data_IF_368449450338
#
_entry.id   IF_368449450338
#
_cell.length_a   1.000
_cell.length_b   1.000
_cell.length_c   1.000
_cell.angle_alpha   90.00
_cell.angle_beta   90.00
_cell.angle_gamma   90.00
#
_symmetry.space_group_name_H-M   'P 1'
#
loop_
_entity.id
_entity.type
_entity.pdbx_description
1 polymer ?
#
# COMPACT_ATOMS: atom_id res chain seq x y z
N UNK A 1 61.37 12.37 -29.00
CA UNK A 1 60.10 11.79 -29.14
C UNK A 1 59.64 10.80 -27.51
N UNK A 2 60.39 11.19 -26.30
CA UNK A 2 59.91 10.50 -25.08
C UNK A 2 59.63 11.06 -23.97
N UNK A 3 59.10 12.43 -24.29
CA UNK A 3 58.40 13.26 -23.56
C UNK A 3 56.63 13.41 -23.49
N UNK A 4 56.21 13.05 -24.69
CA UNK A 4 54.74 13.32 -25.04
C UNK A 4 53.79 12.17 -23.73
N UNK A 5 55.04 11.01 -24.26
CA UNK A 5 54.29 9.53 -23.49
C UNK A 5 53.80 9.72 -21.90
N UNK A 6 54.19 10.38 -21.34
CA UNK A 6 54.28 10.63 -20.18
C UNK A 6 53.35 11.54 -19.12
N UNK A 7 53.06 12.60 -20.10
CA UNK A 7 51.57 13.54 -19.90
C UNK A 7 50.73 13.25 -19.94
N UNK A 8 50.11 12.12 -20.34
CA UNK A 8 49.06 11.63 -21.11
C UNK A 8 48.51 10.41 -19.91
N UNK A 9 49.84 9.91 -19.33
CA UNK A 9 49.76 8.42 -18.44
C UNK A 9 49.06 9.66 -17.32
N UNK A 10 50.05 10.87 -16.87
CA UNK A 10 50.01 11.52 -15.54
C UNK A 10 48.05 11.94 -15.78
N UNK A 11 47.63 12.78 -17.00
CA UNK A 11 46.42 12.97 -17.17
C UNK A 11 45.19 11.90 -16.74
N UNK A 12 45.61 10.68 -17.17
CA UNK A 12 44.65 9.46 -16.91
C UNK A 12 44.66 9.23 -15.51
N UNK A 13 45.71 9.45 -14.91
CA UNK A 13 45.53 8.60 -13.21
C UNK A 13 45.16 9.57 -12.64
N UNK A 14 44.80 10.93 -12.71
CA UNK A 14 44.26 12.02 -12.00
C UNK A 14 42.93 12.14 -12.09
N UNK A 15 42.41 11.36 -13.40
CA UNK A 15 40.63 11.13 -13.90
C UNK A 15 40.50 10.16 -12.38
N UNK A 16 41.48 9.24 -12.16
CA UNK A 16 40.56 8.29 -11.37
C UNK A 16 40.59 8.31 -10.00
N UNK A 17 41.57 9.68 -9.18
CA UNK A 17 41.13 9.95 -7.70
C UNK A 17 40.23 11.01 -7.48
N UNK A 18 39.22 11.67 -8.54
CA UNK A 18 38.39 12.32 -7.94
C UNK A 18 37.23 11.12 -7.28
N UNK A 19 37.61 11.12 -6.19
CA UNK A 19 36.30 10.31 -5.39
C UNK A 19 34.98 10.86 -6.18
N UNK A 20 34.32 10.24 -6.80
CA UNK A 20 33.25 10.21 -7.03
C UNK A 20 32.32 10.27 -6.01
N UNK A 21 31.97 11.77 -5.50
CA UNK A 21 30.76 11.61 -4.11
C UNK A 21 29.97 10.47 -4.67
N UNK A 22 30.07 9.38 -3.43
CA UNK A 22 28.83 8.56 -3.65
C UNK A 22 28.19 9.47 -2.83
N UNK A 23 27.08 10.35 -3.62
CA UNK A 23 25.66 10.55 -2.97
C UNK A 23 25.59 9.26 -2.04
N UNK A 24 25.32 9.07 -1.30
CA UNK A 24 24.30 8.66 0.00
C UNK A 24 23.40 8.66 -0.33
N UNK A 25 22.58 7.45 -0.64
CA UNK A 25 21.76 7.24 -1.20
C UNK A 25 21.06 7.95 0.08
N UNK A 26 20.14 8.76 -0.03
CA UNK A 26 19.78 9.01 0.92
C UNK A 26 18.28 8.34 1.93
N UNK A 27 18.83 7.92 2.96
CA UNK A 27 18.53 6.78 3.55
C UNK A 27 16.90 6.67 3.32
N UNK A 28 16.07 6.95 2.55
CA UNK A 28 14.78 6.94 2.41
C UNK A 28 14.12 6.38 3.23
N UNK A 29 12.96 7.21 4.07
CA UNK A 29 12.14 6.22 4.58
C UNK A 29 10.44 6.05 3.95
N UNK A 30 9.86 4.79 3.49
CA UNK A 30 8.85 4.84 2.99
C UNK A 30 7.93 4.77 4.30
N UNK A 31 6.87 5.91 4.30
CA UNK A 31 5.61 6.03 5.24
C UNK A 31 4.02 5.43 4.75
N UNK A 32 3.56 4.60 5.40
CA UNK A 32 2.31 4.07 4.86
C UNK A 32 1.33 4.33 6.06
N UNK A 33 0.14 4.46 5.92
CA UNK A 33 -0.91 4.63 6.55
C UNK A 33 -1.89 3.61 5.86
N UNK A 34 -2.35 2.71 6.95
CA UNK A 34 -3.54 2.03 6.43
C UNK A 34 -3.13 1.40 5.00
N UNK A 35 -3.74 1.12 3.85
CA UNK A 35 -3.49 0.92 2.30
C UNK A 35 -2.97 1.80 1.51
N UNK A 36 -2.56 3.06 1.87
CA UNK A 36 -2.17 4.14 1.48
C UNK A 36 -0.70 4.30 1.75
N UNK A 37 0.30 4.59 0.79
CA UNK A 37 1.74 5.72 0.68
C UNK A 37 1.80 6.39 0.73
N UNK A 38 2.59 7.33 1.80
CA UNK A 38 2.79 8.37 2.06
C UNK A 38 4.34 8.75 1.41
N UNK A 39 4.14 10.06 0.67
CA UNK A 39 5.71 10.35 0.76
C UNK A 39 5.80 12.04 1.18
N UNK A 40 7.25 12.77 1.89
CA UNK A 40 7.37 13.66 2.24
C UNK A 40 7.07 14.59 1.18
N UNK A 41 6.93 15.94 1.36
CA UNK A 41 6.96 17.23 0.06
C UNK A 41 8.12 18.26 0.84
N UNK A 42 8.46 19.15 0.14
CA UNK A 42 9.37 20.17 0.47
C UNK A 42 8.75 20.89 1.12
N UNK A 43 7.18 20.80 1.16
CA UNK A 43 6.17 22.04 1.90
C UNK A 43 6.05 21.57 3.67
N UNK A 44 5.77 19.75 3.06
CA UNK A 44 5.40 19.22 4.39
C UNK A 44 6.96 19.01 5.46
N UNK A 45 7.66 18.62 4.70
CA UNK A 45 8.99 17.99 5.19
C UNK A 45 8.75 15.84 5.02
N UNK A 46 9.50 15.86 5.28
CA UNK A 46 10.06 14.09 4.59
C UNK A 46 10.17 13.41 6.12
N UNK A 47 9.66 11.95 6.15
CA UNK A 47 9.83 11.19 7.19
C UNK A 47 11.42 10.44 6.96
N UNK A 48 12.05 10.72 8.45
CA UNK A 48 13.28 10.76 8.26
C UNK A 48 13.90 9.72 9.76
N UNK A 49 14.87 9.07 9.99
CA UNK A 49 15.59 8.30 10.95
C UNK A 49 16.60 9.92 11.78
N UNK A 50 16.02 9.72 12.90
CA UNK A 50 17.08 10.75 13.55
C UNK A 50 18.18 10.15 13.94
N UNK A 51 18.92 10.89 14.86
CA UNK A 51 20.49 10.49 14.98
C UNK A 51 20.44 9.33 16.20
N UNK A 52 19.06 10.05 16.68
CA UNK A 52 18.93 8.18 17.61
C UNK A 52 18.27 7.16 17.41
N UNK A 53 18.04 7.81 16.42
CA UNK A 53 17.90 6.11 16.03
C UNK A 53 16.21 5.82 15.72
N UNK A 54 15.66 6.70 15.61
CA UNK A 54 13.95 7.02 15.44
C UNK A 54 13.22 7.72 14.21
N UNK A 55 12.62 6.83 14.31
CA UNK A 55 11.76 7.20 12.56
C UNK A 55 10.83 8.91 13.27
N UNK A 56 11.28 9.35 12.55
CA UNK A 56 10.60 10.95 12.75
C UNK A 56 9.17 11.48 11.34
N UNK A 57 7.89 12.23 11.74
CA UNK A 57 7.29 12.23 10.54
C UNK A 57 6.67 13.33 10.69
N UNK A 58 6.44 14.42 9.94
CA UNK A 58 6.08 15.10 10.11
C UNK A 58 4.86 15.64 10.22
N UNK A 59 4.50 16.79 11.01
CA UNK A 59 2.98 16.99 11.73
C UNK A 59 1.74 16.88 10.15
N UNK A 60 1.96 17.48 9.01
CA UNK A 60 1.32 17.34 8.39
C UNK A 60 0.81 15.74 7.82
N UNK A 61 1.50 14.93 7.62
CA UNK A 61 1.07 13.60 7.77
C UNK A 61 0.01 13.25 8.49
N UNK A 62 -0.18 13.94 9.56
CA UNK A 62 -1.27 12.85 10.83
C UNK A 62 -2.46 13.95 10.24
N UNK A 63 -2.19 14.97 9.55
CA UNK A 63 -3.24 15.40 9.34
C UNK A 63 -3.87 14.95 7.70
N UNK A 64 -3.18 14.90 6.54
CA UNK A 64 -3.39 14.52 5.55
C UNK A 64 -3.52 12.63 5.41
N UNK A 65 -2.61 11.79 6.44
CA UNK A 65 -2.76 10.17 6.74
C UNK A 65 -3.97 10.15 7.42
N UNK A 66 -4.11 10.23 8.63
CA UNK A 66 -4.87 10.00 9.52
C UNK A 66 -6.56 11.17 9.23
N UNK A 67 -6.71 11.75 8.65
CA UNK A 67 -7.83 13.02 8.55
C UNK A 67 -7.77 13.79 9.83
N UNK A 68 -7.05 13.40 10.62
CA UNK A 68 -7.25 14.35 12.05
C UNK A 68 -6.97 16.19 11.79
N UNK A 69 -7.66 17.40 12.56
CA UNK A 69 -6.76 18.03 12.60
C UNK A 69 -6.04 18.52 13.33
N UNK A 70 -4.48 19.13 12.71
CA UNK A 70 -3.32 19.40 13.46
C UNK A 70 -3.04 20.70 13.49
N UNK A 71 -2.77 21.44 14.47
CA UNK A 71 -2.70 23.09 15.21
C UNK A 71 -1.19 23.30 15.81
N UNK A 72 -0.30 23.86 15.38
CA UNK A 72 0.69 24.54 15.99
C UNK A 72 1.08 25.98 16.37
N UNK A 73 1.15 26.18 17.75
CA UNK A 73 1.30 27.63 18.01
C UNK A 73 2.24 27.69 18.58
N UNK A 74 3.14 28.42 18.61
CA UNK A 74 4.36 28.23 19.87
C UNK A 74 4.74 27.63 20.45
N UNK A 75 5.02 26.35 19.20
CA UNK A 75 5.60 24.83 19.83
C UNK A 75 4.87 24.29 20.67
N UNK A 76 3.07 24.52 20.71
CA UNK A 76 2.11 23.49 21.38
C UNK A 76 1.44 23.43 19.96
N UNK A 77 1.31 22.07 20.51
CA UNK A 77 0.59 21.19 18.69
C UNK A 77 -0.47 20.68 19.56
N UNK A 78 -1.72 20.74 19.02
CA UNK A 78 -3.49 20.12 19.00
C UNK A 78 -3.15 19.44 17.91
N UNK A 79 -3.49 18.22 18.01
CA UNK A 79 -4.42 17.38 17.09
C UNK A 79 -5.83 16.80 17.39
N UNK A 80 -6.70 17.04 16.80
CA UNK A 80 -7.56 16.66 16.94
C UNK A 80 -9.10 16.24 16.02
N UNK A 81 -9.75 15.31 16.12
CA UNK A 81 -10.82 14.68 15.64
C UNK A 81 -12.35 14.78 16.29
N UNK A 82 -12.74 15.64 16.07
CA UNK A 82 -14.63 15.66 17.20
C UNK A 82 -15.42 14.43 16.79
N UNK A 83 -15.61 13.87 15.25
CA UNK A 83 -15.92 12.82 14.89
C UNK A 83 -15.59 11.42 15.68
N UNK A 84 -14.23 11.62 15.90
CA UNK A 84 -13.88 10.20 16.28
C UNK A 84 -13.35 10.21 17.88
N UNK A 85 -13.29 11.33 18.65
CA UNK A 85 -13.08 11.81 19.58
C UNK A 85 -11.53 11.49 19.96
N UNK A 86 -11.21 12.40 18.83
CA UNK A 86 -9.40 12.41 19.27
C UNK A 86 -9.46 13.66 19.49
N UNK A 87 -8.39 13.80 20.80
CA UNK A 87 -8.12 15.42 21.54
C UNK A 87 -6.40 14.88 21.71
N UNK A 88 -5.56 15.68 21.34
CA UNK A 88 -4.12 15.35 21.59
C UNK A 88 -3.43 16.49 21.56
N UNK A 89 -3.00 16.70 22.90
CA UNK A 89 -1.94 17.98 23.35
C UNK A 89 -0.45 17.65 23.49
N UNK A 90 0.05 18.31 22.93
CA UNK A 90 2.21 18.21 22.67
C UNK A 90 2.59 19.31 23.07
N UNK A 91 3.87 19.33 22.70
CA UNK A 91 5.00 21.00 22.90
C UNK A 91 5.78 20.16 22.43
N UNK A 92 6.59 20.76 21.35
CA UNK A 92 7.52 20.37 20.51
C UNK A 92 9.07 20.98 21.57
N UNK A 93 9.63 19.80 22.06
CA UNK A 93 11.10 19.48 23.14
C UNK A 93 10.33 18.82 24.01
N UNK A 94 8.98 18.89 24.29
CA UNK A 94 8.40 18.11 25.75
C UNK A 94 8.26 16.38 25.38
N UNK A 95 8.50 15.59 26.34
CA UNK A 95 7.57 13.91 26.41
C UNK A 95 6.50 14.00 27.26
N UNK A 96 5.99 14.84 27.69
CA UNK A 96 4.92 14.98 28.31
C UNK A 96 3.73 15.03 27.03
N UNK A 97 2.58 14.62 26.87
CA UNK A 97 1.51 15.13 26.36
C UNK A 97 -0.12 14.90 27.47
N UNK A 98 -1.24 15.14 26.40
CA UNK A 98 -2.22 14.78 27.15
C UNK A 98 -3.36 14.31 26.47
N UNK A 99 -3.94 13.28 25.76
CA UNK A 99 -4.71 12.36 25.15
C UNK A 99 -5.67 12.06 25.88
N UNK A 100 -6.79 12.49 25.21
CA UNK A 100 -8.74 12.36 26.04
C UNK A 100 -8.31 12.39 27.40
N UNK A 101 -8.31 14.21 27.87
CA UNK A 101 -7.62 13.95 29.19
C UNK A 101 -7.05 13.45 30.03
N UNK A 102 -6.28 12.30 29.54
CA UNK A 102 -5.47 11.35 30.09
C UNK A 102 -4.06 11.97 29.98
N UNK A 103 -3.04 12.21 30.91
CA UNK A 103 -1.72 12.26 30.96
C UNK A 103 -0.70 11.20 30.83
N UNK A 104 0.17 11.63 29.67
CA UNK A 104 0.98 10.43 29.19
C UNK A 104 2.44 10.74 29.04
N UNK A 105 3.54 10.03 28.34
CA UNK A 105 4.87 10.54 28.03
C UNK A 105 5.40 9.68 26.93
N UNK A 106 5.75 10.20 26.29
CA UNK A 106 6.84 9.29 25.11
C UNK A 106 8.15 9.45 25.41
N UNK A 107 8.57 8.39 24.69
CA UNK A 107 9.60 8.29 24.75
C UNK A 107 10.77 9.40 23.65
N UNK A 108 10.40 9.83 22.90
CA UNK A 108 10.84 11.05 22.27
C UNK A 108 10.38 12.31 21.82
N UNK A 109 10.84 13.32 22.13
CA UNK A 109 9.93 14.54 22.09
C UNK A 109 9.55 15.01 20.58
N UNK A 110 8.80 15.27 20.23
CA UNK A 110 8.47 16.37 19.54
C UNK A 110 9.77 17.50 18.78
N UNK A 111 9.84 17.45 17.73
CA UNK A 111 10.94 18.50 17.42
C UNK A 111 10.90 18.97 16.22
N UNK A 112 11.52 20.39 16.43
CA UNK A 112 11.22 20.99 14.74
C UNK A 112 12.48 21.18 14.36
N UNK A 113 12.38 20.92 13.03
CA UNK A 113 13.81 21.11 12.16
C UNK A 113 13.00 21.41 10.70
N UNK A 114 14.19 22.31 10.21
CA UNK A 114 13.96 23.09 8.63
C UNK A 114 12.73 23.89 8.60
N UNK A 115 12.07 24.04 9.46
CA UNK A 115 11.09 24.77 9.75
C UNK A 115 9.27 23.69 9.94
N UNK A 116 9.84 22.63 9.95
CA UNK A 116 9.08 21.28 9.86
C UNK A 116 8.68 20.98 11.60
N UNK A 117 7.62 21.02 12.10
CA UNK A 117 7.28 20.25 13.31
C UNK A 117 7.27 18.98 13.22
N UNK A 118 8.03 17.79 13.85
CA UNK A 118 8.08 16.56 13.61
C UNK A 118 7.49 15.25 14.83
N UNK A 119 7.11 14.72 14.88
CA UNK A 119 6.31 13.55 15.64
C UNK A 119 7.26 12.29 15.81
N UNK A 120 7.43 11.48 16.56
CA UNK A 120 7.93 10.40 16.64
C UNK A 120 6.98 9.08 16.56
N UNK A 121 7.25 8.65 15.39
CA UNK A 121 6.08 7.75 14.44
C UNK A 121 5.19 6.38 15.49
N UNK A 122 6.37 5.86 16.03
CA UNK A 122 5.77 5.00 16.99
C UNK A 122 5.23 5.23 18.13
N UNK A 123 5.71 6.51 19.16
CA UNK A 123 4.89 6.85 20.44
C UNK A 123 3.70 7.80 19.96
N UNK A 124 3.36 7.84 18.38
CA UNK A 124 2.42 8.46 17.83
C UNK A 124 1.19 7.82 17.42
N UNK A 125 1.77 6.67 17.02
CA UNK A 125 0.95 5.79 16.27
C UNK A 125 0.34 4.95 17.48
N UNK A 126 1.09 4.61 18.64
CA UNK A 126 0.45 3.95 19.49
C UNK A 126 -0.59 4.57 20.21
N UNK A 127 -0.65 6.19 20.46
CA UNK A 127 -1.97 6.03 20.09
C UNK A 127 -3.54 6.09 19.59
N UNK A 128 -2.96 5.82 18.09
CA UNK A 128 -4.27 5.55 17.32
C UNK A 128 -4.17 4.41 16.57
N UNK A 129 -3.23 3.38 17.12
CA UNK A 129 -3.45 1.69 16.14
C UNK A 129 -2.15 1.65 16.91
N UNK A 130 -1.81 0.80 15.52
CA UNK A 130 -0.61 -0.26 15.70
C UNK A 130 0.59 -0.08 14.70
N UNK A 131 1.77 0.18 15.03
CA UNK A 131 3.18 0.54 14.09
C UNK A 131 3.85 -0.65 14.00
N UNK A 132 4.41 -0.63 12.16
CA UNK A 132 5.09 -1.94 11.90
C UNK A 132 6.20 -0.84 11.45
N UNK A 133 7.54 -1.53 11.60
CA UNK A 133 8.92 -1.26 11.30
C UNK A 133 9.67 -2.47 10.26
N UNK A 134 9.94 -2.25 9.21
CA UNK A 134 10.35 -3.02 8.04
C UNK A 134 12.33 -2.46 8.25
N UNK A 135 12.82 -3.08 8.67
CA UNK A 135 14.36 -2.99 8.28
C UNK A 135 15.11 -2.34 7.20
N UNK A 136 14.86 -4.10 6.37
CA UNK A 136 15.84 -4.15 4.75
C UNK A 136 15.26 -3.52 3.99
N UNK A 137 13.87 -2.87 3.78
CA UNK A 137 12.75 -1.78 2.95
C UNK A 137 12.81 -0.78 3.55
N UNK A 138 13.19 -0.56 4.77
CA UNK A 138 13.42 1.27 5.48
C UNK A 138 11.66 1.95 5.57
N UNK A 139 10.19 0.82 5.72
CA UNK A 139 9.29 1.02 5.50
C UNK A 139 8.60 1.39 6.81
N UNK A 140 7.65 2.07 7.19
CA UNK A 140 7.07 1.82 8.52
C UNK A 140 5.36 2.37 7.97
N UNK A 141 4.88 1.02 8.62
CA UNK A 141 3.43 1.03 8.10
C UNK A 141 2.73 1.29 9.63
N UNK A 142 1.52 2.28 9.78
CA UNK A 142 0.89 2.57 10.65
C UNK A 142 -0.67 2.19 9.84
N UNK A 143 -1.29 1.25 11.19
CA UNK A 143 -2.15 1.03 10.87
C UNK A 143 -3.50 1.27 11.85
N UNK A 144 -4.75 1.99 11.77
CA UNK A 144 -5.64 2.62 12.80
C UNK A 144 -6.76 2.35 12.05
N UNK A 145 -6.79 1.55 11.22
CA UNK A 145 -8.85 0.86 11.14
C UNK A 145 -9.26 -0.07 11.84
N UNK A 146 -10.65 -0.28 11.83
CA UNK A 146 -11.26 -1.55 12.64
C UNK A 146 -10.84 -2.57 11.77
N UNK A 147 -10.82 -2.62 10.26
CA UNK A 147 -11.02 -4.04 9.73
C UNK A 147 -9.71 -4.30 9.14
N UNK A 148 -9.83 -5.57 9.47
CA UNK A 148 -8.12 -6.15 9.22
C UNK A 148 -7.48 -5.70 7.77
N UNK A 149 -6.71 -5.73 7.53
CA UNK A 149 -5.94 -5.05 6.16
C UNK A 149 -4.45 -6.57 6.17
N UNK A 150 -4.58 -6.32 4.54
CA UNK A 150 -3.51 -7.56 4.30
C UNK A 150 -2.43 -6.26 3.67
N UNK A 151 -0.62 -6.66 3.65
CA UNK A 151 -0.37 -6.27 3.17
C UNK A 151 1.25 -6.96 2.69
N UNK A 152 2.05 -6.70 1.82
CA UNK A 152 3.26 -7.15 1.32
C UNK A 152 4.53 -6.17 1.45
N UNK A 153 5.32 -6.36 2.78
CA UNK A 153 5.90 -5.40 2.89
C UNK A 153 7.78 -6.32 3.26
N UNK A 154 8.34 -5.98 2.23
CA UNK A 154 9.60 -7.34 1.88
C UNK A 154 9.02 -8.53 1.64
N UNK A 155 9.70 -9.16 1.89
CA UNK A 155 9.79 -10.45 2.26
C UNK A 155 8.09 -11.77 2.63
N UNK A 156 7.55 -10.16 3.52
CA UNK A 156 6.86 -10.63 4.17
C UNK A 156 5.05 -10.61 3.80
N UNK A 157 4.21 -11.45 3.79
CA UNK A 157 3.16 -10.75 4.15
C UNK A 157 2.53 -10.50 5.72
N UNK A 158 2.12 -9.34 5.71
CA UNK A 158 1.50 -8.59 6.90
C UNK A 158 0.05 -8.81 7.01
N UNK A 159 -0.34 -9.00 8.29
CA UNK A 159 -1.42 -8.61 8.72
C UNK A 159 -1.76 -7.74 9.69
N UNK A 160 -2.46 -6.50 9.85
CA UNK A 160 -2.81 -5.76 11.03
C UNK A 160 -4.40 -5.53 10.97
N UNK A 161 -4.53 -5.83 12.29
CA UNK A 161 -5.98 -5.55 13.32
C UNK A 161 -5.46 -4.63 14.05
N UNK A 162 -6.87 -4.34 15.14
CA UNK A 162 -6.61 -3.05 16.26
C UNK A 162 -5.68 -2.81 17.06
N UNK A 163 -5.12 -4.87 17.36
CA UNK A 163 -4.47 -4.77 18.32
C UNK A 163 -2.66 -4.53 18.11
N UNK A 164 -2.93 -5.50 16.81
CA UNK A 164 -1.14 -5.55 15.96
C UNK A 164 -0.74 -5.46 14.74
N UNK A 165 0.56 -5.63 13.92
CA UNK A 165 0.53 -5.81 12.90
C UNK A 165 1.90 -7.15 13.24
N UNK A 166 1.10 -8.34 12.51
CA UNK A 166 2.03 -9.97 12.79
C UNK A 166 1.85 -10.53 11.35
N UNK A 167 2.47 -11.61 11.51
CA UNK A 167 3.34 -11.98 9.45
C UNK A 167 2.01 -13.32 9.89
N UNK A 168 1.68 -12.69 8.46
CA UNK A 168 0.44 -14.17 7.84
C UNK A 168 1.34 -15.15 7.61
N UNK A 169 0.04 -16.29 7.92
CA UNK A 169 1.26 -17.22 7.30
C UNK A 169 0.60 -17.65 5.49
N UNK A 170 1.63 -18.14 4.72
CA UNK A 170 1.64 -18.27 3.63
C UNK A 170 1.16 -19.69 2.90
N UNK A 171 0.21 -19.74 2.18
CA UNK A 171 0.67 -21.54 1.94
C UNK A 171 1.40 -21.88 1.63
N UNK A 172 1.93 -23.13 1.63
CA UNK A 172 3.31 -23.75 1.36
C UNK A 172 3.83 -23.59 0.11
N UNK A 173 4.73 -23.42 -0.51
CA UNK A 173 5.70 -23.51 -2.01
C UNK A 173 5.22 -21.90 -2.54
N UNK A 174 4.14 -20.96 -2.16
CA UNK A 174 3.89 -19.77 -2.38
C UNK A 174 5.20 -18.83 -2.34
N UNK A 175 5.90 -18.28 -3.29
CA UNK A 175 7.21 -17.70 -2.88
C UNK A 175 6.89 -15.63 -3.13
N UNK A 176 6.73 -15.30 -2.48
CA UNK A 176 6.71 -13.63 -2.31
C UNK A 176 7.75 -13.09 -2.85
N UNK A 177 9.18 -13.29 -3.93
CA UNK A 177 10.03 -12.47 -4.10
C UNK A 177 9.93 -11.64 -5.30
N UNK A 178 9.41 -12.09 -5.91
CA UNK A 178 8.65 -11.23 -6.70
C UNK A 178 7.61 -10.11 -6.72
N UNK A 179 6.92 -10.88 -5.59
CA UNK A 179 5.88 -9.79 -5.03
C UNK A 179 6.74 -8.40 -4.13
N UNK A 180 7.73 -8.59 -3.86
CA UNK A 180 8.62 -7.63 -2.60
C UNK A 180 9.25 -6.60 -2.94
N UNK A 181 9.57 -6.96 -4.35
CA UNK A 181 10.33 -5.69 -4.93
C UNK A 181 9.81 -4.93 -5.64
N UNK A 182 8.35 -4.99 -5.89
CA UNK A 182 7.07 -3.64 -6.69
C UNK A 182 6.61 -3.04 -5.14
N UNK A 183 6.71 -3.98 -3.98
CA UNK A 183 5.84 -3.49 -3.00
C UNK A 183 5.47 -2.13 -2.62
N UNK A 184 6.58 -1.29 -2.95
CA UNK A 184 6.01 0.25 -2.90
C UNK A 184 5.62 0.96 -3.74
N UNK A 185 5.24 0.33 -4.97
CA UNK A 185 5.03 1.27 -6.09
C UNK A 185 3.59 1.13 -6.42
N UNK A 186 3.24 -0.21 -6.14
CA UNK A 186 2.22 -0.89 -6.72
C UNK A 186 1.44 -1.43 -5.13
N UNK A 187 0.13 -1.98 -5.65
CA UNK A 187 -0.65 -2.80 -4.57
C UNK A 187 -0.14 -4.08 -4.97
N UNK A 188 0.41 -4.87 -3.89
CA UNK A 188 0.94 -6.07 -3.99
C UNK A 188 -0.41 -6.86 -3.98
N UNK A 189 -1.36 -6.32 -2.76
CA UNK A 189 -2.18 -7.12 -2.55
C UNK A 189 -3.40 -5.80 -2.69
N UNK A 190 -4.90 -7.08 -3.23
CA UNK A 190 -5.78 -6.05 -3.40
C UNK A 190 -6.87 -7.27 -2.76
N UNK A 191 -7.23 -6.78 -1.92
CA UNK A 191 -8.66 -6.93 -0.34
C UNK A 191 -9.69 -6.79 -0.91
N UNK A 192 -11.10 -8.07 -0.55
CA UNK A 192 -12.21 -7.82 -0.55
C UNK A 192 -12.94 -8.22 0.42
N UNK A 193 -13.82 -7.65 1.11
CA UNK A 193 -14.73 -8.31 1.68
C UNK A 193 -16.16 -8.90 1.19
N UNK A 194 -16.54 -9.93 1.04
CA UNK A 194 -17.95 -10.32 1.04
C UNK A 194 -18.36 -11.01 2.11
N UNK A 195 -19.78 -10.53 2.88
CA UNK A 195 -20.36 -11.86 3.63
C UNK A 195 -19.18 -12.01 4.98
N UNK A 196 -18.70 -10.89 5.29
CA UNK A 196 -18.03 -10.93 6.55
C UNK A 196 -16.33 -12.27 5.79
N UNK A 197 -16.73 -12.41 4.99
CA UNK A 197 -15.27 -13.24 4.01
C UNK A 197 -14.31 -12.37 3.55
N UNK A 198 -13.01 -12.20 4.19
CA UNK A 198 -12.25 -11.54 3.40
C UNK A 198 -11.22 -12.58 2.16
N UNK A 199 -11.58 -11.61 1.03
CA UNK A 199 -10.70 -12.69 -0.52
C UNK A 199 -9.12 -11.54 -0.67
N UNK A 200 -8.32 -12.01 -0.61
CA UNK A 200 -7.00 -11.24 -1.00
C UNK A 200 -6.70 -12.16 -2.56
N UNK A 201 -5.76 -11.32 -3.43
CA UNK A 201 -5.28 -11.48 -4.13
C UNK A 201 -3.92 -10.88 -4.29
N UNK A 202 -3.18 -11.37 -4.48
CA UNK A 202 -1.66 -11.50 -4.33
C UNK A 202 -1.00 -10.84 -5.94
N UNK A 203 -1.10 -9.91 -6.24
CA UNK A 203 -0.03 -9.24 -8.02
C UNK A 203 1.18 -9.68 -7.61
N UNK A 204 1.49 -10.99 -8.13
CA UNK A 204 2.82 -11.26 -8.70
C UNK A 204 3.23 -10.12 -9.92
N UNK A 205 4.30 -9.49 -9.33
CA UNK A 205 4.55 -8.64 -10.87
C UNK A 205 6.23 -9.06 -11.46
N UNK A 206 6.06 -8.76 -12.59
CA UNK A 206 7.57 -8.73 -13.35
C UNK A 206 7.28 -9.75 -14.46
N UNK A 207 5.89 -10.79 -14.46
CA UNK A 207 5.71 -11.71 -15.23
C UNK A 207 4.44 -11.30 -16.21
N UNK A 208 4.23 -10.38 -17.46
CA UNK A 208 2.48 -9.84 -17.97
C UNK A 208 1.61 -11.11 -18.10
N UNK A 209 2.09 -12.83 -17.80
CA UNK A 209 1.27 -13.56 -18.22
C UNK A 209 0.83 -14.47 -17.22
N UNK A 210 1.51 -14.42 -16.19
CA UNK A 210 0.97 -15.56 -14.94
C UNK A 210 -0.23 -15.30 -14.34
N UNK A 211 -0.65 -16.43 -14.04
CA UNK A 211 -2.29 -16.29 -13.27
C UNK A 211 -2.21 -16.02 -11.95
N UNK A 212 -2.79 -14.81 -11.17
CA UNK A 212 -2.29 -14.08 -9.77
C UNK A 212 -3.29 -14.72 -8.99
N UNK A 213 -3.29 -15.82 -7.75
CA UNK A 213 -3.70 -16.19 -6.77
C UNK A 213 -4.07 -15.46 -6.28
N UNK A 214 -5.78 -16.09 -6.07
CA UNK A 214 -6.47 -15.60 -4.74
C UNK A 214 -6.75 -16.63 -3.96
N UNK A 215 -6.66 -15.92 -2.43
CA UNK A 215 -7.11 -16.93 -1.24
C UNK A 215 -8.54 -16.20 -0.40
N UNK A 216 -9.30 -17.35 -0.18
CA UNK A 216 -9.82 -16.73 0.70
C UNK A 216 -9.15 -16.66 2.43
N UNK A 217 -9.27 -15.97 3.08
CA UNK A 217 -9.33 -15.69 4.82
C UNK A 217 -10.07 -16.44 5.57
N UNK A 218 -9.30 -17.62 5.83
CA UNK A 218 -10.26 -18.24 7.33
C UNK A 218 -10.48 -16.72 8.42
N UNK A 219 -11.44 -17.80 9.81
CA UNK A 219 -11.36 -16.66 10.61
C UNK A 219 -9.68 -16.74 11.54
N UNK A 220 -9.21 -17.47 11.68
CA UNK A 220 -7.77 -17.85 12.44
C UNK A 220 -7.19 -17.15 11.56
N UNK A 221 -6.84 -16.25 10.45
CA UNK A 221 -5.70 -15.69 9.69
C UNK A 221 -5.29 -16.47 8.33
N UNK A 222 -5.69 -18.06 8.57
CA UNK A 222 -4.98 -18.81 7.51
C UNK A 222 -5.55 -18.45 5.75
N UNK A 223 -4.77 -18.96 5.31
CA UNK A 223 -5.07 -18.36 3.77
C UNK A 223 -5.24 -19.96 2.93
N UNK A 224 -6.62 -19.65 2.64
CA UNK A 224 -7.33 -20.72 1.97
C UNK A 224 -6.70 -20.28 -0.04
N UNK A 225 -5.66 -21.13 -0.04
CA UNK A 225 -6.05 -21.21 -1.90
C UNK A 225 -6.99 -21.49 -2.47
N UNK A 226 -7.74 -20.46 -3.63
CA UNK A 226 -9.17 -20.37 -4.56
C UNK A 226 -8.61 -21.41 -5.59
N UNK A 227 -8.15 -20.45 -6.22
CA UNK A 227 -7.75 -20.31 -7.84
C UNK A 227 -6.63 -19.45 -8.42
N UNK A 228 -6.29 -19.34 -9.54
CA UNK A 228 -5.55 -18.37 -10.68
C UNK A 228 -6.54 -17.66 -11.11
N UNK A 229 -5.90 -16.05 -11.15
CA UNK A 229 -7.33 -15.53 -11.77
C UNK A 229 -6.48 -14.80 -12.88
N UNK A 230 -7.38 -14.18 -14.22
CA UNK A 230 -7.00 -13.30 -15.13
C UNK A 230 -6.84 -12.00 -14.73
N UNK A 231 -6.11 -11.22 -14.95
CA UNK A 231 -6.08 -9.56 -14.66
C UNK A 231 -5.71 -9.35 -13.20
N UNK A 232 -5.29 -8.10 -13.32
CA UNK A 232 -4.93 -7.32 -12.17
C UNK A 232 -5.68 -6.16 -11.85
N UNK A 233 -6.73 -5.81 -12.91
CA UNK A 233 -7.09 -4.58 -12.58
C UNK A 233 -8.59 -4.53 -11.25
N UNK A 234 -9.33 -4.00 -11.33
CA UNK A 234 -10.50 -3.96 -10.78
C UNK A 234 -10.82 -5.87 -10.06
N UNK A 235 -11.07 -5.76 -8.50
CA UNK A 235 -11.31 -6.94 -8.37
C UNK A 235 -12.89 -6.63 -7.08
N UNK A 236 -13.68 -7.67 -7.60
CA UNK A 236 -15.23 -7.82 -6.86
C UNK A 236 -15.59 -8.91 -6.46
N UNK A 237 -16.32 -9.65 -5.45
CA UNK A 237 -16.46 -10.86 -5.21
C UNK A 237 -18.23 -11.01 -4.54
N UNK A 238 -19.34 -11.51 -5.20
CA UNK A 238 -20.29 -11.59 -4.73
C UNK A 238 -20.40 -13.47 -3.59
N UNK A 239 -19.69 -13.90 -3.41
CA UNK A 239 -19.33 -14.80 -2.60
C UNK A 239 -19.68 -16.42 -3.29
N UNK A 240 -19.75 -15.81 -4.75
CA UNK A 240 -19.84 -17.26 -5.36
C UNK A 240 -19.18 -17.41 -7.06
N UNK A 241 -18.95 -15.96 -6.90
CA UNK A 241 -18.41 -15.47 -8.10
C UNK A 241 -17.29 -14.50 -7.98
N UNK A 242 -16.12 -14.14 -8.67
CA UNK A 242 -15.09 -13.01 -9.23
C UNK A 242 -15.47 -12.22 -10.03
N UNK A 243 -14.88 -11.14 -10.24
CA UNK A 243 -14.93 -10.27 -11.20
C UNK A 243 -13.60 -9.71 -10.90
N UNK A 244 -13.01 -9.38 -11.97
CA UNK A 244 -11.50 -8.73 -12.59
C UNK A 244 -11.74 -8.20 -13.86
N UNK A 245 -10.64 -7.06 -13.41
CA UNK A 245 -10.60 -6.56 -14.91
C UNK A 245 -9.00 -6.55 -15.88
N UNK A 246 -8.75 -6.33 -16.61
CA UNK A 246 -7.31 -6.86 -17.33
C UNK A 246 -6.38 -5.39 -16.43
N UNK A 247 -4.91 -6.18 -16.81
CA UNK A 247 -4.01 -4.91 -16.22
C UNK A 247 -3.82 -4.28 -17.34
N UNK A 248 -4.10 -2.93 -17.65
CA UNK A 248 -3.33 -1.69 -18.24
C UNK A 248 -1.91 -1.76 -18.24
N UNK A 249 -1.17 -1.78 -17.62
CA UNK A 249 0.39 -1.55 -17.13
C UNK A 249 0.78 -2.67 -17.51
N UNK A 250 0.59 -3.74 -17.98
CA UNK A 250 1.15 -4.47 -19.21
C UNK A 250 1.56 -3.90 -20.39
N UNK A 251 3.18 -2.78 -20.13
CA UNK A 251 3.41 -1.65 -21.54
C UNK A 251 3.56 -3.07 -22.46
N UNK A 252 3.32 -2.90 -23.09
CA UNK A 252 3.48 -3.14 -24.65
C UNK A 252 3.46 -4.50 -25.32
N UNK A 253 2.37 -5.50 -24.92
CA UNK A 253 2.27 -6.72 -25.46
C UNK A 253 1.17 -6.75 -26.88
N UNK A 254 1.28 -7.33 -27.41
CA UNK A 254 -0.01 -7.09 -28.61
C UNK A 254 -0.67 -8.56 -27.71
N UNK A 255 -0.99 -8.59 -26.59
CA UNK A 255 -2.27 -9.77 -26.35
C UNK A 255 -3.34 -9.37 -26.35
N UNK A 256 -4.42 -10.64 -26.90
CA UNK A 256 -5.76 -10.39 -27.06
C UNK A 256 -6.32 -10.24 -25.79
N UNK A 257 -5.50 -10.24 -24.74
CA UNK A 257 -5.64 -10.04 -23.21
C UNK A 257 -5.72 -8.61 -22.71
N UNK A 258 -5.26 -7.52 -23.68
CA UNK A 258 -5.08 -6.02 -23.64
C UNK A 258 -6.66 -5.23 -23.88
N UNK A 259 -7.64 -5.59 -24.36
CA UNK A 259 -8.77 -5.30 -24.50
C UNK A 259 -9.29 -4.58 -22.86
N UNK A 260 -9.40 -3.25 -23.11
CA UNK A 260 -10.02 -2.50 -21.99
C UNK A 260 -11.28 -2.86 -21.80
N UNK A 261 -12.35 -3.31 -22.01
CA UNK A 261 -13.33 -3.61 -22.54
C UNK A 261 -13.47 -5.26 -21.76
N UNK A 262 -12.47 -5.85 -21.44
CA UNK A 262 -12.47 -7.06 -20.75
C UNK A 262 -12.87 -7.31 -19.31
N UNK A 263 -13.88 -7.84 -18.80
CA UNK A 263 -14.47 -8.32 -17.74
C UNK A 263 -14.09 -9.80 -17.34
N UNK A 264 -13.52 -10.67 -16.63
CA UNK A 264 -13.80 -11.76 -16.31
C UNK A 264 -14.83 -11.92 -15.11
N UNK A 265 -15.10 -13.28 -15.29
CA UNK A 265 -16.04 -13.63 -14.60
C UNK A 265 -15.64 -14.94 -13.80
N UNK A 266 -15.18 -15.61 -12.87
CA UNK A 266 -14.65 -16.27 -12.24
C UNK A 266 -15.17 -17.24 -11.07
N UNK A 267 -16.15 -18.29 -11.40
CA UNK A 267 -17.06 -19.05 -10.74
C UNK A 267 -16.02 -19.53 -9.60
N UNK A 268 -16.27 -19.12 -7.84
CA UNK A 268 -15.72 -19.76 -6.97
C UNK A 268 -16.65 -20.95 -6.37
N UNK A 269 -15.62 -22.20 -6.74
CA UNK A 269 -15.80 -23.51 -6.37
C UNK A 269 -14.62 -24.66 -6.22
N UNK A 270 -15.10 -26.28 -6.39
CA UNK A 270 -14.28 -27.28 -6.28
C UNK A 270 -13.30 -26.82 -7.41
N UNK A 271 -14.24 -27.07 -8.41
CA UNK A 271 -13.39 -26.64 -10.49
C UNK A 271 -13.77 -25.19 -10.90
N UNK A 272 -13.01 -24.04 -10.27
CA UNK A 272 -13.54 -22.75 -11.13
C UNK A 272 -13.27 -22.82 -12.18
N UNK A 273 -14.28 -21.80 -12.95
CA UNK A 273 -13.86 -21.15 -14.52
C UNK A 273 -14.16 -19.88 -14.29
N UNK A 274 -13.68 -19.71 -15.55
CA UNK A 274 -13.42 -18.27 -15.82
C UNK A 274 -14.12 -18.20 -17.57
N UNK A 275 -14.98 -17.20 -17.24
CA UNK A 275 -16.05 -16.92 -18.53
C UNK A 275 -15.42 -15.26 -18.80
N UNK A 276 -15.19 -14.75 -20.19
CA UNK A 276 -14.50 -13.52 -20.80
C UNK A 276 -15.83 -12.76 -21.33
N UNK A 277 -16.23 -11.61 -20.78
CA UNK A 277 -17.14 -10.87 -21.51
C UNK A 277 -16.52 -9.50 -21.96
N UNK A 278 -17.05 -8.88 -22.38
CA UNK A 278 -16.70 -7.56 -23.49
C UNK A 278 -17.26 -6.54 -23.39
N UNK A 279 -17.50 -5.86 -22.60
CA UNK A 279 -18.19 -4.72 -22.51
C UNK A 279 -18.22 -3.80 -23.42
N UNK A 280 -19.44 -2.49 -23.20
CA UNK A 280 -19.48 -1.62 -24.19
C UNK A 280 -19.00 -0.44 -23.64
N UNK A 281 -17.89 -0.58 -22.87
CA UNK A 281 -17.31 0.74 -22.28
C UNK A 281 -15.53 0.30 -21.73
N UNK A 282 -14.87 0.88 -21.42
CA UNK A 282 -13.72 0.64 -20.47
C UNK A 282 -13.83 0.36 -19.74
N UNK A 283 -13.62 -0.98 -19.14
CA UNK A 283 -14.06 -1.17 -17.91
C UNK A 283 -12.53 -1.19 -16.66
N UNK A 284 -11.07 -1.46 -17.46
CA UNK A 284 -9.96 -2.05 -16.91
C UNK A 284 -9.74 -1.02 -16.03
N UNK A 285 -10.08 0.44 -16.01
CA UNK A 285 -9.66 1.33 -14.52
C UNK A 285 -10.68 1.76 -13.45
N UNK A 286 -11.78 0.62 -13.97
CA UNK A 286 -13.01 0.89 -12.79
C UNK A 286 -12.64 0.15 -11.92
N UNK A 287 -12.99 0.76 -10.52
CA UNK A 287 -13.24 0.44 -9.20
C UNK A 287 -14.23 -0.51 -9.59
N UNK A 288 -14.40 -1.98 -9.00
CA UNK A 288 -15.76 -2.90 -8.63
C UNK A 288 -16.43 -2.90 -7.36
N UNK A 289 -17.47 -2.52 -7.70
CA UNK A 289 -18.25 -2.88 -6.03
C UNK A 289 -19.44 -3.90 -6.40
N UNK A 290 -19.77 -4.54 -5.48
CA UNK A 290 -20.74 -5.66 -5.57
C UNK A 290 -22.08 -5.08 -5.04
N UNK A 291 -23.44 -4.07 -5.44
CA UNK A 291 -24.21 -3.87 -4.82
C UNK A 291 -25.87 -4.56 -5.00
N UNK A 292 -25.96 -5.54 -4.48
CA UNK A 292 -27.43 -6.35 -4.56
C UNK A 292 -26.99 -7.28 -5.55
N UNK A 293 -28.02 -6.90 -6.75
CA UNK A 293 -27.55 -7.74 -7.99
C UNK A 293 -26.88 -7.36 -9.35
N UNK A 294 -25.89 -6.21 -8.78
CA UNK A 294 -24.92 -5.22 -9.65
C UNK A 294 -24.22 -5.42 -9.64
N UNK A 295 -23.09 -5.20 -10.15
CA UNK A 295 -21.61 -4.89 -10.39
C UNK A 295 -21.61 -3.45 -10.76
N UNK A 296 -21.10 -3.14 -9.94
CA UNK A 296 -20.96 -1.41 -10.31
C UNK A 296 -19.07 -1.46 -10.62
N UNK A 297 -19.35 -0.53 -11.69
CA UNK A 297 -17.55 -0.43 -12.25
C UNK A 297 -18.03 1.14 -12.24
N UNK A 298 -16.89 1.98 -11.52
CA UNK A 298 -16.64 3.46 -11.00
C UNK A 298 -14.96 3.73 -11.56
N UNK A 299 -15.28 4.75 -12.06
CA UNK A 299 -14.02 5.48 -12.67
C UNK A 299 -14.49 7.41 -12.83
N UNK A 300 -13.93 7.39 -11.62
CA UNK A 300 -13.58 8.87 -11.00
C UNK A 300 -15.52 9.38 -10.61
N UNK A 301 -15.84 9.90 -11.80
CA UNK A 301 -17.22 10.53 -11.50
C UNK A 301 -18.02 9.93 -12.51
N UNK A 302 -17.49 8.95 -13.01
CA UNK A 302 -17.84 8.03 -14.09
C UNK A 302 -18.69 6.90 -13.41
N UNK A 303 -19.62 6.15 -13.41
CA UNK A 303 -20.32 5.13 -13.01
C UNK A 303 -20.91 4.24 -14.19
N UNK A 304 -20.73 2.59 -14.16
CA UNK A 304 -21.54 2.22 -14.81
C UNK A 304 -22.11 0.82 -14.05
N UNK A 305 -23.42 0.17 -14.12
CA UNK A 305 -24.07 -0.65 -13.76
C UNK A 305 -24.32 -1.76 -14.83
N UNK A 306 -23.86 -2.90 -14.39
CA UNK A 306 -24.25 -4.13 -14.79
C UNK A 306 -24.21 -5.21 -14.29
N UNK A 307 -25.86 -5.69 -14.26
CA UNK A 307 -26.92 -6.89 -14.08
C UNK A 307 -25.87 -7.84 -13.70
N UNK A 308 -25.98 -8.56 -13.21
CA UNK A 308 -24.78 -9.45 -12.61
C UNK A 308 -25.79 -11.13 -13.09
N UNK A 309 -27.61 -10.92 -13.50
CA UNK A 309 -28.57 -11.73 -13.99
C UNK A 309 -28.34 -11.69 -15.44
N UNK A 310 -28.00 -10.31 -16.31
CA UNK A 310 -27.29 -10.36 -17.77
C UNK A 310 -26.37 -10.93 -18.21
N UNK A 311 -25.01 -11.36 -17.68
CA UNK A 311 -23.95 -12.07 -17.49
C UNK A 311 -24.62 -13.59 -17.86
N UNK A 312 -25.54 -13.87 -16.32
CA UNK A 312 -26.04 -15.40 -16.33
C UNK A 312 -26.81 -15.96 -17.57
N UNK A 313 -27.48 -14.88 -18.44
CA UNK A 313 -28.54 -15.16 -19.23
C UNK A 313 -26.94 -15.34 -20.10
N UNK A 314 -26.39 -14.36 -20.90
CA UNK A 314 -25.30 -14.61 -21.49
C UNK A 314 -24.60 -15.87 -21.56
N UNK A 315 -24.42 -16.44 -20.18
CA UNK A 315 -24.18 -17.54 -20.28
C UNK A 315 -24.29 -18.90 -20.64
N UNK A 316 -25.44 -18.92 -20.22
CA UNK A 316 -26.88 -19.75 -20.59
C UNK A 316 -26.99 -19.76 -22.15
N UNK A 317 -26.33 -18.84 -23.08
CA UNK A 317 -26.91 -19.13 -24.22
C UNK A 317 -25.47 -19.55 -25.67
N UNK A 318 -24.56 -19.53 -24.44
CA UNK A 318 -22.91 -20.18 -25.30
C UNK A 318 -22.90 -22.03 -25.00
#
# INVERSE_FOLDING_TARGET
MKWRMVLVVLVCAAAFLWPGAAQAESEQVYFRINDKGYGGSSEMGFVYISDSGRTMMPLGLVSDGLGFTAKEDDGKIHIFNETEGVDLWLEVGSRSYTFNNKKGRFKTAPLERDGHVYLPVRDIGKLFGSVYWDNATRVVWLYCDDAPLYDVIGDKLLRADEDDIHKAALPKGFDLEGVAEMSMVIEPVTQVVCNDVIYLRINCEGVFDQPIPLFRVEDDGTLIYLCDVPGSGGFAVDGERLYTTANMNAGGGNSADNDPTTLYVTTLGDAPTTTTYHMNFEIVRCQLQIDGNDLIATNGDEQHVIALNALEAFEAMQ
#
